data_IF_083477333949
#
_entry.id   IF_083477333949
#
_cell.length_a   1.000
_cell.length_b   1.000
_cell.length_c   1.000
_cell.angle_alpha   90.00
_cell.angle_beta   90.00
_cell.angle_gamma   90.00
#
_symmetry.space_group_name_H-M   'P 1'
#
loop_
_entity.id
_entity.type
_entity.pdbx_description
1 polymer ?
#
# COMPACT_ATOMS: atom_id res chain seq x y z
N UNK A 1 24.99 -12.76 20.63
CA UNK A 1 23.71 -13.77 20.44
C UNK A 1 22.64 -14.53 21.39
N UNK A 2 21.87 -14.44 21.78
CA UNK A 2 21.17 -14.79 22.41
C UNK A 2 20.37 -16.40 21.83
N UNK A 3 20.62 -17.57 21.61
CA UNK A 3 19.84 -18.39 20.82
C UNK A 3 18.27 -18.64 21.91
N UNK A 4 16.94 -18.57 21.25
CA UNK A 4 15.76 -18.77 21.92
C UNK A 4 15.81 -20.09 21.07
N UNK A 5 15.24 -20.93 22.28
CA UNK A 5 14.94 -22.35 21.67
C UNK A 5 13.30 -22.35 21.93
N UNK A 6 12.84 -22.49 20.47
CA UNK A 6 11.08 -22.34 20.55
C UNK A 6 10.95 -23.61 20.68
N UNK A 7 10.09 -23.50 21.46
CA UNK A 7 9.62 -24.90 22.38
C UNK A 7 8.05 -25.53 22.42
N UNK A 8 6.87 -24.40 21.87
CA UNK A 8 5.72 -24.14 21.53
C UNK A 8 5.28 -23.50 20.19
N UNK A 9 4.55 -23.80 19.74
CA UNK A 9 3.80 -23.08 18.29
C UNK A 9 3.83 -22.20 18.61
N UNK A 10 3.25 -21.32 19.77
CA UNK A 10 2.84 -20.25 20.40
C UNK A 10 3.64 -19.31 20.29
N UNK A 11 5.40 -19.71 20.41
CA UNK A 11 6.50 -18.70 20.60
C UNK A 11 6.80 -18.50 19.27
N UNK A 12 6.03 -18.94 17.86
CA UNK A 12 6.06 -18.57 16.25
C UNK A 12 5.59 -17.24 15.71
N UNK A 13 4.15 -17.22 16.72
CA UNK A 13 3.08 -16.45 16.65
C UNK A 13 3.56 -14.91 16.74
N UNK A 14 4.63 -15.39 18.29
CA UNK A 14 5.15 -14.13 19.10
C UNK A 14 6.18 -13.16 18.32
N UNK A 15 5.16 -12.26 16.99
CA UNK A 15 5.93 -11.39 16.36
C UNK A 15 7.01 -10.53 17.27
N UNK A 16 7.13 -10.14 18.26
CA UNK A 16 7.75 -9.38 19.19
C UNK A 16 8.42 -10.07 20.44
N UNK A 17 9.06 -10.93 20.24
CA UNK A 17 9.16 -11.70 21.42
C UNK A 17 10.20 -11.50 22.31
N UNK A 18 11.02 -10.62 22.19
CA UNK A 18 11.89 -9.52 23.11
C UNK A 18 11.60 -8.20 23.66
N UNK A 19 11.83 -8.26 24.92
CA UNK A 19 11.47 -6.69 25.32
C UNK A 19 12.69 -5.56 24.64
N UNK A 20 14.01 -6.45 24.12
CA UNK A 20 13.99 -4.72 22.89
C UNK A 20 13.69 -4.65 21.67
N UNK A 21 13.03 -5.39 20.91
CA UNK A 21 11.93 -5.65 20.03
C UNK A 21 10.76 -4.49 19.93
N UNK A 22 10.25 -4.87 21.16
CA UNK A 22 8.95 -4.38 21.58
C UNK A 22 9.03 -2.62 21.80
N UNK A 23 10.45 -2.30 22.85
CA UNK A 23 11.45 -1.04 22.96
C UNK A 23 11.59 -0.56 21.58
N UNK A 24 12.37 -1.29 20.90
CA UNK A 24 12.56 -0.44 19.39
C UNK A 24 10.92 -0.02 18.66
N UNK A 25 10.55 -1.07 18.27
CA UNK A 25 8.90 -0.84 17.64
C UNK A 25 8.38 0.50 18.50
N UNK A 26 7.89 0.51 19.66
CA UNK A 26 6.99 0.84 20.34
C UNK A 26 8.13 2.32 20.42
N UNK A 27 9.55 2.46 20.26
CA UNK A 27 9.76 4.07 20.30
C UNK A 27 9.40 4.57 18.69
N UNK A 28 9.21 3.67 17.95
CA UNK A 28 9.87 4.47 16.22
C UNK A 28 8.25 4.65 16.38
N UNK A 29 6.70 3.81 16.74
CA UNK A 29 5.02 4.35 16.75
C UNK A 29 5.32 5.65 17.65
N UNK A 30 5.80 5.65 18.56
CA UNK A 30 5.75 6.79 19.48
C UNK A 30 6.35 8.24 18.95
N UNK A 31 7.56 8.15 17.91
CA UNK A 31 7.94 8.73 17.37
C UNK A 31 6.65 9.11 16.23
N UNK A 32 6.28 8.67 15.63
CA UNK A 32 5.40 8.48 14.29
C UNK A 32 4.44 9.01 14.84
N UNK A 33 4.09 9.49 15.91
CA UNK A 33 2.68 9.46 16.58
C UNK A 33 2.86 11.12 16.92
N UNK A 34 3.98 11.21 17.60
CA UNK A 34 4.50 12.89 17.91
C UNK A 34 5.16 13.53 16.95
N UNK A 35 5.28 12.99 16.02
CA UNK A 35 5.74 13.50 14.81
C UNK A 35 5.16 14.97 14.18
N UNK A 36 3.75 15.13 14.24
CA UNK A 36 3.05 15.95 14.03
C UNK A 36 3.39 17.14 14.94
N UNK A 37 3.69 16.99 15.73
CA UNK A 37 3.54 18.19 17.16
C UNK A 37 4.93 18.65 16.86
N UNK A 38 6.27 18.16 16.64
CA UNK A 38 7.51 18.87 16.18
C UNK A 38 7.69 19.19 14.41
N UNK A 39 7.21 18.70 13.57
CA UNK A 39 7.39 18.58 12.47
C UNK A 39 6.74 19.89 11.53
N UNK A 40 7.94 20.53 10.51
CA UNK A 40 7.27 21.28 9.91
C UNK A 40 6.09 20.82 8.48
N UNK A 41 5.22 21.30 7.96
CA UNK A 41 4.44 20.41 6.90
C UNK A 41 5.09 19.72 6.25
N UNK A 42 6.46 20.81 5.64
CA UNK A 42 6.91 19.70 4.33
C UNK A 42 7.74 18.56 4.32
N UNK A 43 8.26 18.57 5.98
CA UNK A 43 9.22 17.53 6.30
C UNK A 43 7.60 16.54 6.71
N UNK A 44 6.07 16.66 6.91
CA UNK A 44 5.32 15.81 7.11
C UNK A 44 4.71 14.99 6.22
N UNK A 45 5.01 15.83 5.37
CA UNK A 45 4.11 15.41 4.06
C UNK A 45 5.40 14.39 3.30
N UNK A 46 6.99 14.55 3.51
CA UNK A 46 7.66 13.67 2.63
C UNK A 46 7.81 12.81 3.56
N UNK A 47 7.59 12.87 5.02
CA UNK A 47 7.33 11.30 6.27
C UNK A 47 6.50 10.75 5.45
N UNK A 48 4.83 11.36 5.31
CA UNK A 48 3.90 10.44 4.29
C UNK A 48 3.81 10.04 3.42
N UNK A 49 4.78 10.11 2.31
CA UNK A 49 5.29 9.57 1.55
C UNK A 49 6.13 8.74 1.47
N UNK A 50 7.12 8.76 2.25
CA UNK A 50 7.95 7.53 3.23
C UNK A 50 7.50 6.69 3.37
N UNK A 51 6.52 6.65 4.07
CA UNK A 51 5.16 5.35 4.59
C UNK A 51 4.58 5.42 3.62
N UNK A 52 4.05 5.93 2.65
CA UNK A 52 3.33 5.07 1.71
C UNK A 52 4.32 4.49 0.75
N UNK A 53 5.11 4.36 0.41
CA UNK A 53 6.34 3.82 -0.52
C UNK A 53 6.88 2.63 0.75
N UNK A 54 6.60 2.32 1.83
CA UNK A 54 7.22 1.90 2.70
C UNK A 54 6.03 0.82 2.89
N UNK A 55 5.06 1.06 2.73
CA UNK A 55 3.63 -0.14 3.04
C UNK A 55 3.99 -0.64 1.20
N UNK A 56 4.19 0.48 0.04
CA UNK A 56 3.85 -0.36 -1.14
C UNK A 56 5.26 -1.05 -1.22
N UNK A 57 6.25 -1.00 -0.32
CA UNK A 57 7.48 -1.43 -1.04
C UNK A 57 7.00 -3.16 0.10
N UNK A 58 6.80 -3.39 0.49
CA UNK A 58 6.16 -4.38 1.75
C UNK A 58 4.73 -4.85 0.75
N UNK A 59 4.18 -4.14 0.13
CA UNK A 59 3.04 -5.09 -0.87
C UNK A 59 3.88 -5.96 -1.77
N UNK A 60 4.88 -5.01 -2.69
CA UNK A 60 5.46 -5.42 -3.25
C UNK A 60 6.42 -6.60 -2.91
N UNK A 61 6.87 -6.95 -1.74
CA UNK A 61 7.73 -7.76 -1.20
C UNK A 61 7.02 -9.40 -0.92
N UNK A 62 5.90 -9.05 -0.29
CA UNK A 62 4.81 -10.47 -0.49
C UNK A 62 4.30 -10.96 -2.04
N UNK A 63 5.03 -9.82 -2.65
CA UNK A 63 4.25 -10.30 -4.17
C UNK A 63 5.31 -11.02 -4.54
N UNK A 64 6.62 -10.42 -5.15
CA UNK A 64 7.97 -11.08 -5.78
C UNK A 64 8.92 -11.73 -4.43
N UNK A 65 8.65 -11.18 -3.21
CA UNK A 65 9.88 -11.89 -2.56
C UNK A 65 9.46 -13.33 -2.15
N UNK A 66 7.83 -13.57 -1.85
CA UNK A 66 7.64 -14.59 -1.16
C UNK A 66 6.58 -15.61 -2.24
N UNK A 67 6.13 -14.91 -3.52
CA UNK A 67 5.45 -15.68 -4.54
C UNK A 67 6.35 -16.01 -5.78
N UNK A 68 7.48 -15.19 -5.77
CA UNK A 68 8.45 -14.78 -7.00
C UNK A 68 7.72 -14.74 -8.06
N UNK A 69 6.96 -13.52 -8.20
CA UNK A 69 6.29 -13.16 -9.02
C UNK A 69 6.41 -11.40 -9.52
N UNK A 70 6.71 -11.34 -10.42
CA UNK A 70 7.38 -9.83 -10.83
C UNK A 70 5.84 -9.23 -11.04
N UNK A 71 6.11 -7.78 -10.68
CA UNK A 71 5.23 -7.32 -10.64
C UNK A 71 5.10 -5.68 -11.15
N UNK A 72 4.68 -4.94 -12.60
CA UNK A 72 5.43 -3.76 -12.68
C UNK A 72 4.15 -2.71 -12.66
N UNK A 73 2.63 -3.66 -12.22
CA UNK A 73 1.73 -2.72 -11.83
C UNK A 73 1.46 -2.09 -10.73
N UNK A 74 2.29 -2.38 -9.89
CA UNK A 74 1.71 -1.83 -8.38
C UNK A 74 1.91 -0.05 -8.21
N UNK A 75 2.35 0.23 -8.75
CA UNK A 75 2.00 1.90 -9.20
C UNK A 75 0.61 2.29 -9.26
N UNK A 76 -0.06 1.15 -10.13
CA UNK A 76 -1.69 1.45 -10.36
C UNK A 76 -2.54 1.42 -9.50
N UNK A 77 -2.31 0.24 -8.36
CA UNK A 77 -2.94 0.43 -7.19
C UNK A 77 -2.99 1.44 -6.02
N UNK A 78 -1.74 1.91 -6.10
CA UNK A 78 -1.61 2.82 -5.50
C UNK A 78 -2.27 4.37 -5.88
N UNK A 79 -2.26 4.45 -7.07
CA UNK A 79 -3.06 5.27 -7.93
C UNK A 79 -4.37 5.06 -7.67
N UNK A 80 -5.25 4.19 -7.40
CA UNK A 80 -6.45 3.78 -7.37
C UNK A 80 -6.65 4.26 -5.89
N UNK A 81 -6.04 3.72 -5.21
CA UNK A 81 -5.90 3.91 -3.90
C UNK A 81 -6.40 5.94 -3.60
N UNK A 82 -5.19 6.52 -4.01
CA UNK A 82 -5.20 7.74 -4.06
C UNK A 82 -6.25 8.31 -4.72
N UNK A 83 -6.49 8.14 -6.08
CA UNK A 83 -7.63 8.24 -6.53
C UNK A 83 -9.02 8.41 -6.02
N UNK A 84 -9.32 7.18 -5.66
CA UNK A 84 -10.80 7.19 -4.94
C UNK A 84 -10.30 8.02 -3.80
N UNK A 85 -9.79 7.86 -2.84
CA UNK A 85 -9.97 8.54 -1.46
C UNK A 85 -10.06 10.10 -1.71
N UNK A 86 -9.25 10.57 -2.59
CA UNK A 86 -9.60 12.50 -3.34
C UNK A 86 -10.66 12.53 -4.03
N UNK A 87 -11.07 11.75 -4.78
CA UNK A 87 -12.49 11.85 -4.71
C UNK A 87 -13.68 11.67 -3.74
N UNK A 88 -13.86 10.82 -3.17
CA UNK A 88 -14.80 10.95 -2.11
C UNK A 88 -14.18 11.83 -1.24
N UNK A 89 -12.95 12.45 -0.72
CA UNK A 89 -13.18 13.57 -0.67
C UNK A 89 -13.63 14.79 -0.77
N UNK A 90 -13.56 14.81 -2.24
CA UNK A 90 -14.30 16.22 -2.80
C UNK A 90 -15.90 16.21 -2.92
N UNK A 91 -16.14 14.93 -2.40
CA UNK A 91 -17.74 14.91 -2.50
C UNK A 91 -18.20 14.89 -0.89
N UNK A 92 -16.91 15.21 -0.31
CA UNK A 92 -17.53 15.74 1.10
C UNK A 92 -17.90 14.27 2.41
N UNK A 93 -17.23 13.08 1.80
CA UNK A 93 -17.57 12.16 2.88
C UNK A 93 -16.45 12.61 3.77
N UNK A 94 -16.62 12.29 4.95
CA UNK A 94 -15.19 11.87 5.81
C UNK A 94 -14.28 11.21 5.88
N UNK A 95 -12.99 11.96 6.41
CA UNK A 95 -12.06 11.86 6.20
C UNK A 95 -11.64 9.88 6.39
N UNK A 96 -12.67 9.24 7.90
CA UNK A 96 -12.21 7.64 8.04
C UNK A 96 -12.95 6.82 7.23
N UNK A 97 -14.78 7.30 7.00
CA UNK A 97 -14.76 6.71 5.56
C UNK A 97 -14.17 6.81 4.69
N UNK A 98 -13.42 7.44 3.91
CA UNK A 98 -13.22 7.91 2.82
C UNK A 98 -12.13 6.66 2.89
N UNK A 99 -11.49 6.73 3.78
CA UNK A 99 -10.46 5.77 4.08
C UNK A 99 -10.71 4.40 4.01
N UNK A 100 -11.63 3.93 5.05
CA UNK A 100 -12.32 2.56 4.92
C UNK A 100 -12.76 2.27 3.29
N UNK A 101 -13.51 3.33 2.50
CA UNK A 101 -14.31 2.91 0.79
C UNK A 101 -13.22 2.72 0.26
N UNK A 102 -11.74 3.73 0.18
CA UNK A 102 -10.67 3.56 -0.41
C UNK A 102 -10.23 2.27 -0.31
N UNK A 103 -10.46 1.44 1.08
CA UNK A 103 -9.69 0.22 0.97
C UNK A 103 -10.85 -1.04 0.35
N UNK A 104 -11.70 -0.96 0.88
CA UNK A 104 -12.45 -1.69 -0.12
C UNK A 104 -12.63 -1.79 -1.77
N UNK A 105 -12.10 -0.54 -2.01
CA UNK A 105 -12.83 0.27 -3.74
C UNK A 105 -11.10 -0.51 -4.32
N UNK A 106 -9.99 -0.69 -3.99
CA UNK A 106 -8.53 -0.83 -3.70
C UNK A 106 -8.67 -2.54 -3.52
N UNK A 107 -9.31 -2.94 -2.73
CA UNK A 107 -8.97 -4.82 -2.43
C UNK A 107 -9.60 -5.23 -3.33
N UNK A 108 -11.06 -4.08 -3.59
CA UNK A 108 -12.15 -5.34 -4.86
C UNK A 108 -11.75 -5.51 -6.01
N UNK A 109 -10.73 -4.32 -6.48
CA UNK A 109 -9.86 -4.13 -8.04
C UNK A 109 -8.76 -4.98 -8.03
N UNK A 110 -7.95 -5.11 -6.91
CA UNK A 110 -7.10 -6.33 -6.61
C UNK A 110 -7.77 -7.73 -6.23
N UNK A 111 -8.56 -7.84 -5.89
CA UNK A 111 -9.18 -9.02 -5.74
C UNK A 111 -9.44 -9.76 -7.28
N UNK A 112 -10.23 -8.65 -8.06
CA UNK A 112 -10.90 -8.79 -9.53
C UNK A 112 -9.43 -9.22 -10.72
N UNK A 113 -8.78 -8.25 -10.27
CA UNK A 113 -7.27 -8.30 -11.17
C UNK A 113 -6.68 -9.51 -10.34
N UNK A 114 -6.08 -9.96 -9.44
CA UNK A 114 -5.32 -11.19 -8.36
C UNK A 114 -6.41 -12.33 -9.40
N UNK A 115 -7.57 -12.59 -9.44
CA UNK A 115 -8.20 -13.87 -10.26
C UNK A 115 -7.81 -13.87 -11.28
N UNK A 116 -7.63 -12.74 -12.11
CA UNK A 116 -7.21 -12.74 -13.95
C UNK A 116 -6.12 -13.62 -13.48
N UNK A 117 -4.94 -12.45 -12.84
CA UNK A 117 -3.22 -12.79 -13.09
C UNK A 117 -2.80 -14.02 -12.58
N UNK A 118 -3.86 -15.20 -11.89
CA UNK A 118 -3.58 -16.46 -11.24
C UNK A 118 -3.43 -17.10 -12.02
N UNK A 119 -3.95 -16.90 -13.36
CA UNK A 119 -3.75 -17.95 -14.56
C UNK A 119 -2.48 -17.99 -15.07
N UNK A 120 -1.76 -16.52 -15.09
CA UNK A 120 -0.43 -15.91 -15.60
C UNK A 120 0.71 -16.70 -14.98
N UNK A 121 1.73 -17.05 -15.73
CA UNK A 121 2.99 -17.29 -14.80
C UNK A 121 4.08 -16.32 -15.67
N UNK A 122 4.97 -15.96 -14.92
CA UNK A 122 6.68 -16.07 -15.56
C UNK A 122 6.31 -14.23 -16.26
N UNK A 123 6.72 -14.42 -17.84
CA UNK A 123 6.60 -13.22 -18.29
C UNK A 123 5.40 -12.36 -18.93
N UNK A 124 4.56 -13.41 -19.41
CA UNK A 124 2.99 -13.16 -19.16
C UNK A 124 2.25 -12.56 -18.41
N UNK A 125 2.54 -12.80 -16.99
CA UNK A 125 2.21 -12.22 -15.42
C UNK A 125 2.89 -10.49 -15.87
N UNK A 126 4.14 -10.66 -15.90
CA UNK A 126 4.61 -8.82 -16.16
C UNK A 126 4.31 -7.88 -17.05
N UNK A 127 4.24 -8.65 -18.34
CA UNK A 127 3.61 -7.93 -19.36
C UNK A 127 2.07 -7.21 -18.99
N UNK A 128 1.15 -8.22 -18.36
CA UNK A 128 0.06 -8.02 -18.04
C UNK A 128 -0.42 -6.86 -17.25
N UNK A 129 1.05 -7.09 -15.96
CA UNK A 129 1.01 -6.17 -15.10
C UNK A 129 0.92 -4.89 -15.60
N UNK A 130 2.48 -4.84 -16.21
CA UNK A 130 3.00 -3.16 -16.99
C UNK A 130 1.39 -2.67 -17.75
N UNK A 131 0.76 -3.54 -18.49
CA UNK A 131 -0.05 -2.96 -19.30
C UNK A 131 -1.37 -2.30 -18.52
N UNK A 132 -1.77 -3.53 -17.81
CA UNK A 132 -2.46 -3.03 -16.43
C UNK A 132 -1.97 -1.30 -16.00
N UNK A 133 -0.74 -1.35 -15.58
CA UNK A 133 -0.53 0.15 -15.25
C UNK A 133 -0.63 1.12 -16.09
N UNK A 134 -0.53 1.14 -17.40
CA UNK A 134 -0.87 1.93 -18.25
C UNK A 134 -2.21 2.17 -18.60
N UNK A 135 -2.79 1.13 -18.41
CA UNK A 135 -4.44 0.95 -18.40
C UNK A 135 -5.03 2.27 -17.35
N UNK A 136 -4.53 1.93 -16.03
CA UNK A 136 -4.93 2.84 -15.09
C UNK A 136 -4.56 4.04 -15.21
N UNK A 137 -3.28 4.74 -15.66
CA UNK A 137 -2.93 6.09 -15.59
C UNK A 137 -3.45 6.44 -17.07
N UNK A 138 -3.87 5.91 -17.97
CA UNK A 138 -5.13 5.86 -19.54
C UNK A 138 -6.39 6.49 -18.83
N UNK A 139 -6.70 5.66 -17.94
CA UNK A 139 -8.24 5.66 -17.10
C UNK A 139 -8.03 7.41 -16.86
N UNK A 140 -7.34 7.15 -15.50
CA UNK A 140 -7.38 8.61 -14.75
C UNK A 140 -6.91 10.07 -15.03
N UNK A 141 -6.19 9.68 -16.44
CA UNK A 141 -6.27 11.14 -17.45
C UNK A 141 -6.77 11.35 -18.29
N UNK A 142 -8.02 10.49 -18.46
CA UNK A 142 -8.89 10.88 -19.79
C UNK A 142 -10.15 11.15 -19.07
N UNK A 143 -10.49 10.55 -17.64
CA UNK A 143 -11.57 10.06 -16.88
C UNK A 143 -12.40 11.79 -16.86
N UNK A 144 -13.17 12.42 -17.88
CA UNK A 144 -13.64 13.47 -17.41
C UNK A 144 -14.90 14.14 -16.74
N UNK A 145 -15.58 13.27 -16.55
CA UNK A 145 -16.43 13.16 -15.49
C UNK A 145 -16.28 12.98 -14.25
N UNK A 146 -15.19 12.66 -13.98
CA UNK A 146 -14.87 12.61 -12.52
C UNK A 146 -14.09 13.60 -11.88
N UNK A 147 -12.93 13.69 -12.65
CA UNK A 147 -11.71 15.05 -12.41
C UNK A 147 -11.28 15.20 -13.71
N UNK A 148 -12.08 15.86 -14.41
CA UNK A 148 -12.01 16.39 -15.44
C UNK A 148 -10.59 16.02 -16.34
N UNK A 149 -10.15 14.78 -16.13
CA UNK A 149 -8.90 13.75 -16.34
C UNK A 149 -7.72 15.11 -16.26
N UNK A 150 -6.62 15.03 -17.32
CA UNK A 150 -5.46 15.65 -17.85
C UNK A 150 -5.79 17.27 -17.67
N UNK A 151 -7.21 17.86 -18.17
CA UNK A 151 -7.71 19.07 -18.23
C UNK A 151 -7.72 19.88 -17.04
N UNK A 152 -7.83 18.71 -15.92
CA UNK A 152 -8.05 19.49 -14.45
C UNK A 152 -10.09 19.61 -14.46
#
# INVERSE_FOLDING_TARGET
MQFLFKTHYNDDIRLLSRTGEKVRVGAVVLFLAAAPLFLQDYYLAELGLMLVYAIAGIGLMVLTGHTGQVSFGHAAFLGIGAYTHSVLMSHGVPFTISIALTVLVSGAVGMLLGRSASKMHGFYLAIATLAFGILIETVFGEWKSVTGGHSG
#
